data_IF_209080881277
#
_entry.id   IF_209080881277
#
_cell.length_a   1.000
_cell.length_b   1.000
_cell.length_c   1.000
_cell.angle_alpha   90.00
_cell.angle_beta   90.00
_cell.angle_gamma   90.00
#
_symmetry.space_group_name_H-M   'P 1'
#
loop_
_entity.id
_entity.type
_entity.pdbx_description
1 polymer ?
#
# COMPACT_ATOMS: atom_id res chain seq x y z
N UNK A 1 9.59 -12.33 8.45
CA UNK A 1 10.73 -13.45 7.89
C UNK A 1 10.67 -13.47 6.68
N UNK A 2 11.93 -13.65 5.76
CA UNK A 2 11.87 -14.78 4.78
C UNK A 2 12.09 -15.87 5.10
N UNK A 3 11.71 -17.41 4.63
CA UNK A 3 12.07 -17.90 4.68
C UNK A 3 13.30 -18.65 3.57
N UNK A 4 14.36 -19.80 3.84
CA UNK A 4 14.94 -19.85 3.05
C UNK A 4 15.39 -19.65 1.29
N UNK A 5 13.93 -19.70 0.95
CA UNK A 5 12.99 -20.41 -0.25
C UNK A 5 12.80 -18.83 -0.47
N UNK A 6 12.22 -17.73 0.00
CA UNK A 6 11.57 -16.70 -0.11
C UNK A 6 11.88 -15.45 -0.81
N UNK A 7 11.42 -14.78 -1.54
CA UNK A 7 11.99 -13.76 -2.39
C UNK A 7 11.62 -12.44 -1.98
N UNK A 8 12.14 -11.32 -2.05
CA UNK A 8 11.57 -10.44 -1.56
C UNK A 8 12.44 -9.24 -3.18
N UNK A 9 10.86 -8.60 -3.70
CA UNK A 9 11.27 -7.42 -4.48
C UNK A 9 10.83 -6.26 -3.62
N UNK A 10 11.17 -5.14 -3.94
CA UNK A 10 10.79 -3.44 -3.81
C UNK A 10 10.89 -2.94 -4.25
N UNK A 11 9.85 -2.32 -5.20
CA UNK A 11 9.58 -1.16 -6.13
C UNK A 11 9.51 0.26 -5.56
N UNK A 12 9.72 1.19 -6.69
CA UNK A 12 9.51 2.04 -6.49
C UNK A 12 9.72 3.53 -8.04
N UNK A 13 9.11 4.04 -8.07
CA UNK A 13 9.15 4.83 -9.33
C UNK A 13 10.24 6.13 -9.48
N UNK A 14 10.94 6.51 -8.22
CA UNK A 14 11.55 7.07 -7.53
C UNK A 14 13.01 6.92 -7.72
N UNK A 15 13.96 7.13 -8.83
CA UNK A 15 15.08 6.15 -8.64
C UNK A 15 16.14 6.11 -7.41
N UNK A 16 15.98 7.61 -6.53
CA UNK A 16 16.74 7.77 -5.54
C UNK A 16 16.38 6.65 -4.34
N UNK A 17 15.57 6.41 -4.59
CA UNK A 17 14.57 5.50 -2.95
C UNK A 17 14.90 4.19 -3.98
N UNK A 18 14.51 3.72 -5.02
CA UNK A 18 15.40 2.32 -5.61
C UNK A 18 16.71 2.27 -5.38
N UNK A 19 17.90 3.27 -5.67
CA UNK A 19 19.21 3.31 -4.80
C UNK A 19 19.47 3.27 -3.41
N UNK A 20 18.59 4.15 -2.85
CA UNK A 20 18.67 3.77 -1.14
C UNK A 20 18.07 2.44 -0.50
N UNK A 21 16.98 1.89 -1.11
CA UNK A 21 16.90 0.54 -1.06
C UNK A 21 17.60 -0.36 -1.56
N UNK A 22 18.63 -0.68 -2.72
CA UNK A 22 19.54 -1.57 -2.94
C UNK A 22 20.48 -1.32 -1.56
N UNK A 23 21.17 -0.22 -1.53
CA UNK A 23 21.86 -0.11 -0.57
C UNK A 23 21.57 -0.66 0.83
N UNK A 24 20.00 -0.61 1.29
CA UNK A 24 20.09 -1.12 3.08
C UNK A 24 19.83 -2.82 2.53
N UNK A 25 19.13 -3.68 1.38
CA UNK A 25 19.00 -4.09 1.19
C UNK A 25 20.55 -5.36 0.36
N UNK A 26 21.70 -4.96 0.58
CA UNK A 26 22.89 -5.09 -0.04
C UNK A 26 23.03 -6.55 0.83
N UNK A 27 22.89 -6.73 1.81
CA UNK A 27 23.40 -7.97 2.63
C UNK A 27 22.61 -8.97 2.75
N UNK A 28 21.14 -9.02 2.23
CA UNK A 28 19.87 -9.71 1.71
C UNK A 28 19.89 -10.43 0.57
N UNK A 29 20.63 -11.48 -0.15
CA UNK A 29 20.94 -11.76 -1.41
C UNK A 29 19.68 -12.35 -1.90
N UNK A 30 18.41 -12.82 -1.14
CA UNK A 30 16.96 -12.73 -1.83
C UNK A 30 16.61 -12.07 -1.70
N UNK A 31 16.91 -10.57 -1.65
CA UNK A 31 16.01 -9.08 -1.76
C UNK A 31 16.96 -8.31 -3.13
N UNK A 32 15.79 -7.45 -3.68
CA UNK A 32 16.10 -7.36 -5.23
C UNK A 32 15.66 -6.33 -5.06
N UNK A 33 15.99 -5.10 -5.88
CA UNK A 33 15.07 -3.52 -5.53
C UNK A 33 14.97 -2.85 -7.40
N UNK A 34 13.99 -2.64 -7.82
CA UNK A 34 13.91 -1.81 -9.03
C UNK A 34 13.21 -1.11 -9.41
N UNK A 35 13.56 -0.05 -10.22
CA UNK A 35 12.57 1.11 -10.73
C UNK A 35 10.86 0.39 -11.87
N UNK A 36 9.65 0.79 -11.16
CA UNK A 36 8.78 0.44 -11.01
C UNK A 36 7.38 1.43 -10.96
N UNK A 37 6.46 1.16 -11.95
CA UNK A 37 5.57 2.62 -11.44
C UNK A 37 4.42 1.01 -10.94
N UNK A 38 3.78 1.36 -9.73
CA UNK A 38 3.04 0.68 -8.56
C UNK A 38 1.14 0.23 -9.67
N UNK A 39 1.45 0.90 -10.77
CA UNK A 39 0.01 0.27 -12.28
C UNK A 39 0.55 -0.47 -12.80
N UNK A 40 1.91 -1.16 -12.72
CA UNK A 40 2.47 -2.11 -13.62
C UNK A 40 3.57 -2.52 -12.94
N UNK A 41 3.13 -3.19 -11.59
CA UNK A 41 4.33 -3.80 -10.27
C UNK A 41 5.29 -5.02 -11.37
N UNK A 42 4.80 -5.78 -12.24
CA UNK A 42 5.36 -6.91 -12.95
C UNK A 42 5.49 -7.88 -11.95
N UNK A 43 5.92 -8.79 -12.40
CA UNK A 43 6.62 -9.94 -11.60
C UNK A 43 5.04 -10.85 -11.02
N UNK A 44 4.40 -11.54 -11.09
CA UNK A 44 3.10 -12.06 -10.20
C UNK A 44 3.46 -13.49 -10.62
N UNK A 45 2.34 -14.56 -10.22
CA UNK A 45 1.84 -13.98 -8.75
C UNK A 45 2.40 -13.91 -7.34
N UNK A 46 2.47 -12.89 -6.76
CA UNK A 46 3.17 -12.68 -5.09
C UNK A 46 2.56 -13.69 -4.26
N UNK A 47 2.97 -14.53 -3.28
CA UNK A 47 2.16 -14.37 -1.68
C UNK A 47 1.78 -13.37 -1.28
N UNK A 48 2.69 -12.03 -1.14
CA UNK A 48 2.05 -11.09 -0.23
C UNK A 48 3.00 -9.68 -1.01
N UNK A 49 2.00 -8.66 -0.79
CA UNK A 49 2.28 -7.37 -1.38
C UNK A 49 2.29 -6.53 -0.64
N UNK A 50 3.12 -5.66 -0.22
CA UNK A 50 3.26 -4.36 0.81
C UNK A 50 3.05 -3.11 -0.10
N UNK A 51 1.87 -1.91 0.05
CA UNK A 51 1.78 -1.15 -0.57
C UNK A 51 1.69 0.00 0.97
N UNK A 52 3.12 0.34 0.84
CA UNK A 52 3.45 1.18 2.15
C UNK A 52 3.80 2.95 1.80
N UNK A 53 2.89 3.63 2.76
CA UNK A 53 2.65 4.99 2.38
C UNK A 53 2.90 5.72 1.10
N UNK A 54 1.89 5.03 -0.24
CA UNK A 54 1.62 5.40 -1.17
C UNK A 54 0.06 5.68 -1.84
N UNK A 55 -1.15 5.34 -1.39
CA UNK A 55 -2.00 5.43 -1.52
C UNK A 55 -2.90 7.35 -1.38
N UNK A 56 -2.00 7.67 -0.83
CA UNK A 56 -2.15 9.15 0.20
C UNK A 56 -1.29 10.43 -0.86
N UNK A 57 -0.51 9.57 -2.13
CA UNK A 57 0.74 10.79 -2.69
C UNK A 57 -0.06 10.50 -4.10
N UNK A 58 -1.44 9.72 -4.44
CA UNK A 58 -1.96 9.39 -5.72
C UNK A 58 -3.10 10.02 -5.59
N UNK A 59 -2.90 10.87 -7.23
CA UNK A 59 -4.14 11.67 -7.73
C UNK A 59 -5.32 10.23 -7.88
N UNK A 60 -6.75 10.47 -7.47
CA UNK A 60 -7.52 9.45 -7.15
C UNK A 60 -7.82 8.51 -8.50
N UNK A 61 -7.51 8.88 -9.83
CA UNK A 61 -8.07 8.05 -10.52
C UNK A 61 -6.95 7.43 -10.69
N UNK A 62 -5.49 7.38 -10.05
CA UNK A 62 -4.51 6.77 -9.86
C UNK A 62 -4.24 5.44 -9.05
N UNK A 63 -5.40 6.16 -7.93
CA UNK A 63 -5.35 5.05 -6.67
C UNK A 63 -6.55 3.87 -7.34
N UNK A 64 -7.21 3.60 -8.09
CA UNK A 64 -8.38 2.57 -9.04
C UNK A 64 -7.30 1.63 -9.51
N UNK A 65 -6.13 2.15 -10.48
CA UNK A 65 -5.62 1.99 -11.47
C UNK A 65 -4.49 0.81 -10.37
N UNK A 66 -3.59 1.93 -9.29
CA UNK A 66 -2.83 1.00 -8.79
C UNK A 66 -3.58 -0.44 -7.62
N UNK A 67 -4.69 0.40 -7.34
CA UNK A 67 -5.25 -0.86 -6.31
C UNK A 67 -5.37 -2.05 -6.99
N UNK A 68 -6.17 -2.30 -8.07
CA UNK A 68 -6.46 -3.28 -9.07
C UNK A 68 -5.29 -3.87 -9.66
N UNK A 69 -3.88 -3.18 -10.04
CA UNK A 69 -3.12 -3.45 -10.21
C UNK A 69 -2.37 -4.30 -8.73
N UNK A 70 -2.23 -3.51 -7.69
CA UNK A 70 -1.43 -4.81 -6.78
C UNK A 70 -2.46 -5.73 -6.68
N UNK A 71 -3.69 -5.79 -6.33
CA UNK A 71 -4.82 -7.10 -6.28
C UNK A 71 -4.85 -7.81 -7.16
N UNK A 72 -4.42 -7.28 -8.58
CA UNK A 72 -4.40 -8.65 -9.79
C UNK A 72 -2.55 -9.31 -9.47
N UNK A 73 -2.05 -8.59 -9.00
CA UNK A 73 -0.61 -9.59 -8.49
C UNK A 73 -0.35 -10.63 -7.53
N UNK A 74 -1.52 -11.04 -7.19
CA UNK A 74 -1.60 -11.68 -5.44
C UNK A 74 -1.99 -13.15 -6.67
N UNK A 75 -2.10 -14.02 -5.85
CA UNK A 75 -2.36 -15.76 -6.05
C UNK A 75 -3.43 -15.55 -5.63
N UNK A 76 -4.03 -17.19 -5.61
CA UNK A 76 -5.32 -17.15 -4.97
C UNK A 76 -4.70 -17.38 -3.61
N UNK A 77 -5.24 -17.14 -2.12
CA UNK A 77 -4.99 -17.27 -1.07
C UNK A 77 -3.69 -16.41 -0.63
N UNK A 78 -3.33 -15.71 -1.51
CA UNK A 78 -2.40 -14.53 -1.61
C UNK A 78 -3.01 -13.24 -1.17
N UNK A 79 -1.80 -11.93 -0.36
CA UNK A 79 -2.68 -11.23 0.49
C UNK A 79 -1.61 -9.80 -0.14
N UNK A 80 -2.89 -8.97 0.13
CA UNK A 80 -1.97 -7.40 -0.08
C UNK A 80 -2.51 -6.50 0.96
N UNK A 81 -1.25 -5.99 1.84
CA UNK A 81 -1.21 -4.79 2.76
C UNK A 81 -1.16 -3.76 2.61
N UNK A 82 -2.11 -2.78 2.50
CA UNK A 82 -1.99 -1.21 2.48
C UNK A 82 -1.36 -0.97 3.98
N UNK A 83 -0.79 0.18 4.26
CA UNK A 83 -0.41 1.02 5.66
C UNK A 83 0.02 2.28 5.00
N UNK A 84 -1.10 3.22 5.48
CA UNK A 84 -1.06 4.33 4.81
C UNK A 84 -1.84 5.36 6.15
N UNK A 85 -1.98 6.66 6.03
CA UNK A 85 -3.02 7.68 6.65
C UNK A 85 -4.49 7.23 6.31
N UNK A 86 -5.15 7.46 7.39
CA UNK A 86 -6.44 6.97 7.89
C UNK A 86 -7.05 8.73 8.30
N UNK A 87 -8.59 8.97 8.98
CA UNK A 87 -9.26 9.79 9.31
C UNK A 87 -9.07 9.27 10.71
N UNK A 88 -8.31 10.68 11.39
CA UNK A 88 -7.92 10.72 12.97
C UNK A 88 -9.28 10.93 13.81
N UNK A 89 -9.63 10.32 15.16
CA UNK A 89 -10.33 10.57 15.33
C UNK A 89 -10.85 12.01 16.04
N UNK A 90 -12.10 12.50 16.15
CA UNK A 90 -12.29 14.04 16.07
C UNK A 90 -12.08 14.88 17.12
N UNK A 91 -11.36 14.18 18.13
CA UNK A 91 -10.69 14.53 19.31
C UNK A 91 -9.21 13.92 19.69
N UNK A 92 -8.44 14.00 18.52
CA UNK A 92 -7.04 13.60 18.18
C UNK A 92 -6.41 15.48 17.79
N UNK A 93 -5.42 14.71 18.75
CA UNK A 93 -4.69 16.37 19.24
C UNK A 93 -4.38 17.24 17.83
N UNK A 94 -3.61 15.86 17.19
CA UNK A 94 -2.95 16.30 15.94
C UNK A 94 -3.93 16.66 14.76
N UNK A 95 -5.06 16.16 14.84
CA UNK A 95 -6.02 16.34 13.68
C UNK A 95 -5.79 18.04 13.06
N UNK A 96 -6.50 19.26 13.68
CA UNK A 96 -5.89 20.08 12.84
C UNK A 96 -4.35 20.28 12.44
N UNK A 97 -3.44 20.00 13.05
CA UNK A 97 -2.15 20.08 12.17
C UNK A 97 -2.31 19.38 11.16
N UNK A 98 -2.41 18.24 11.34
CA UNK A 98 -2.62 16.98 10.10
C UNK A 98 -3.44 17.36 8.88
N UNK A 99 -4.38 18.27 9.08
CA UNK A 99 -5.93 18.66 8.18
C UNK A 99 -4.55 19.93 7.63
N UNK A 100 -3.96 20.82 7.88
CA UNK A 100 -3.52 22.07 7.35
C UNK A 100 -1.65 21.42 6.38
N UNK A 101 -1.26 20.56 7.44
CA UNK A 101 -0.55 19.89 6.35
C UNK A 101 -1.07 19.19 5.00
N UNK A 102 -2.02 18.42 4.96
CA UNK A 102 -2.75 17.69 4.02
C UNK A 102 -3.06 18.79 3.23
N UNK A 103 -3.74 20.14 3.62
CA UNK A 103 -4.12 20.69 2.51
C UNK A 103 -2.94 21.56 1.59
N UNK A 104 -2.05 21.88 2.18
CA UNK A 104 -0.87 22.18 1.73
C UNK A 104 -0.03 21.40 0.65
N UNK A 105 0.64 20.39 1.32
CA UNK A 105 1.58 19.58 1.02
C UNK A 105 1.02 17.98 0.89
N UNK A 106 -0.27 17.67 0.87
CA UNK A 106 -0.56 16.19 0.69
C UNK A 106 -2.30 16.47 0.00
N UNK A 107 -2.51 16.99 -0.99
CA UNK A 107 -3.35 17.35 -1.23
C UNK A 107 -4.42 15.74 -1.53
N UNK A 108 -3.86 14.90 -2.40
CA UNK A 108 -4.55 13.26 -2.28
C UNK A 108 -4.84 12.96 -0.76
N UNK A 109 -4.17 13.14 0.24
CA UNK A 109 -4.50 12.60 1.38
C UNK A 109 -5.80 12.44 1.81
N UNK A 110 -6.35 13.71 1.73
CA UNK A 110 -7.41 13.77 2.40
C UNK A 110 -8.81 13.36 1.80
N UNK A 111 -8.43 12.70 0.27
CA UNK A 111 -9.55 11.07 -0.02
C UNK A 111 -9.34 9.81 0.56
N UNK A 112 -8.56 9.64 1.48
CA UNK A 112 -8.26 8.19 2.65
C UNK A 112 -9.33 8.79 3.85
N UNK A 113 -9.68 10.32 3.57
CA UNK A 113 -10.11 10.29 5.30
C UNK A 113 -11.91 10.32 4.65
N UNK A 114 -12.45 10.19 3.33
CA UNK A 114 -13.46 10.13 2.89
C UNK A 114 -14.14 8.90 2.25
N UNK A 115 -12.90 8.04 1.74
CA UNK A 115 -13.25 6.62 1.00
C UNK A 115 -12.40 5.74 2.62
N UNK A 116 -12.96 4.96 2.55
CA UNK A 116 -11.86 3.09 2.56
C UNK A 116 -10.84 2.79 1.64
N UNK A 117 -9.93 2.44 2.21
CA UNK A 117 -8.91 1.95 0.98
C UNK A 117 -9.72 0.36 -0.03
N UNK A 118 -10.88 -0.06 0.54
CA UNK A 118 -11.33 -1.04 -0.35
C UNK A 118 -12.19 -0.44 -1.00
N UNK A 119 -12.77 0.90 -0.85
CA UNK A 119 -13.21 1.65 -2.21
C UNK A 119 -12.82 1.49 -3.32
N UNK A 120 -11.53 1.50 -3.75
CA UNK A 120 -10.26 1.37 -4.81
C UNK A 120 -10.52 0.52 -5.26
N UNK A 121 -11.14 -0.64 -4.83
CA UNK A 121 -11.35 -1.94 -5.89
C UNK A 121 -12.50 -1.98 -6.57
N UNK A 122 -11.69 -2.40 -8.00
CA UNK A 122 -12.86 -2.79 -8.99
C UNK A 122 -13.78 -3.75 -8.53
N UNK A 123 -12.98 -5.11 -8.15
CA UNK A 123 -12.69 -6.29 -7.93
C UNK A 123 -13.42 -6.30 -6.50
N UNK A 124 -13.84 -5.49 -5.36
CA UNK A 124 -13.83 -5.85 -3.70
C UNK A 124 -14.10 -7.48 -3.59
N UNK A 125 -15.40 -7.67 -3.99
CA UNK A 125 -15.81 -8.75 -3.45
C UNK A 125 -14.89 -10.30 -3.49
N UNK A 126 -14.12 -10.24 -4.48
CA UNK A 126 -12.90 -11.21 -4.49
C UNK A 126 -12.38 -11.09 -3.46
N UNK A 127 -11.85 -10.35 -2.57
CA UNK A 127 -11.12 -10.53 -1.37
C UNK A 127 -11.90 -9.89 0.04
N UNK A 128 -11.37 -10.91 1.29
CA UNK A 128 -11.66 -10.54 2.17
C UNK A 128 -10.76 -9.01 3.12
N UNK A 129 -11.50 -8.39 3.32
CA UNK A 129 -10.86 -7.11 4.24
C UNK A 129 -10.87 -7.46 5.37
N UNK A 130 -9.54 -7.05 5.88
CA UNK A 130 -9.76 -6.21 6.71
C UNK A 130 -9.05 -5.17 7.59
N UNK A 131 -9.42 -4.25 8.28
CA UNK A 131 -8.75 -3.04 8.99
C UNK A 131 -8.56 -3.05 10.30
N UNK A 132 -6.75 -2.52 10.49
CA UNK A 132 -6.94 -1.93 11.88
C UNK A 132 -6.21 -0.31 11.97
N UNK A 133 -6.79 0.38 13.03
CA UNK A 133 -6.29 1.65 12.84
C UNK A 133 -5.48 1.99 14.62
N UNK A 134 -4.49 2.98 13.99
CA UNK A 134 -3.58 3.27 15.29
C UNK A 134 -3.27 4.63 15.28
N UNK A 135 -2.76 5.20 16.31
CA UNK A 135 -2.00 6.53 16.80
C UNK A 135 -3.62 7.09 17.04
N UNK A 136 -4.77 6.67 17.50
CA UNK A 136 -5.57 7.43 17.74
C UNK A 136 -6.51 7.82 16.21
N UNK A 137 -6.23 6.46 15.44
CA UNK A 137 -7.27 7.17 14.05
C UNK A 137 -6.11 7.19 12.95
N UNK A 138 -4.51 7.96 13.49
CA UNK A 138 -3.96 8.54 12.18
C UNK A 138 -3.58 7.94 10.89
N UNK A 139 -3.63 6.60 11.52
CA UNK A 139 -2.67 5.41 10.55
C UNK A 139 -3.65 4.43 10.53
N UNK A 140 -3.79 3.89 9.34
CA UNK A 140 -4.19 2.34 9.29
C UNK A 140 -3.38 1.26 8.55
N UNK A 141 -4.00 -0.08 8.39
CA UNK A 141 -3.15 -0.95 8.10
C UNK A 141 -4.52 -1.95 7.80
N UNK A 142 -4.72 -1.98 6.44
CA UNK A 142 -5.45 -2.82 5.87
C UNK A 142 -5.10 -3.95 4.80
N UNK A 143 -5.62 -5.71 5.11
CA UNK A 143 -5.21 -6.31 4.13
C UNK A 143 -6.30 -6.94 3.92
N UNK A 144 -6.32 -6.96 2.53
CA UNK A 144 -6.45 -7.92 1.07
C UNK A 144 -6.51 -9.23 0.99
N UNK A 145 -7.38 -10.37 1.45
CA UNK A 145 -6.72 -11.54 1.30
C UNK A 145 -8.02 -12.13 0.06
N UNK A 146 -7.02 -12.58 -0.87
CA UNK A 146 -7.72 -13.06 -1.96
C UNK A 146 -8.13 -14.60 -1.66
N UNK A 147 -10.09 -14.47 -1.97
CA UNK A 147 -10.28 -15.79 -1.92
C UNK A 147 -10.07 -16.97 -2.58
N UNK A 148 -10.17 -18.11 -1.94
CA UNK A 148 -9.78 -19.50 -2.67
C UNK A 148 -11.20 -19.91 -3.26
N UNK A 149 -10.90 -19.77 -4.53
CA UNK A 149 -12.49 -20.30 -4.71
C UNK A 149 -12.06 -22.14 -4.68
N UNK A 150 -12.59 -22.68 -4.10
CA UNK A 150 -12.71 -24.26 -3.71
C UNK A 150 -13.81 -24.81 -4.83
#
# INVERSE_FOLDING_TARGET
HLGPQGCLEVTDIAPIQVASCRRKLRALPQATARRADARSPGGAPYDAVCCYFLMHELPEAYKWEVMDALLASVGPGGKVVFVDYHKPHWAHPLKLITSIVFDTLEPFAKSLWHHEIADFATERDDFEWRQETYFGGLFQKVVAERRSWT
#
